data_IF_809436951553
#
_entry.id   IF_809436951553
#
_cell.length_a   1.000
_cell.length_b   1.000
_cell.length_c   1.000
_cell.angle_alpha   90.00
_cell.angle_beta   90.00
_cell.angle_gamma   90.00
#
_symmetry.space_group_name_H-M   'P 1'
#
loop_
_entity.id
_entity.type
_entity.pdbx_description
1 polymer ?
#
# COMPACT_ATOMS: atom_id res chain seq x y z
N UNK A 1 -57.69 -28.18 33.24
CA UNK A 1 -56.16 -28.72 33.85
C UNK A 1 -55.98 -29.14 32.21
N UNK A 2 -55.92 -29.93 31.70
CA UNK A 2 -55.38 -30.42 30.52
C UNK A 2 -55.14 -29.06 29.21
N UNK A 3 -56.14 -28.24 29.03
CA UNK A 3 -55.84 -27.24 28.11
C UNK A 3 -55.14 -26.10 28.35
N UNK A 4 -54.82 -26.05 29.30
CA UNK A 4 -54.06 -24.84 29.52
C UNK A 4 -52.15 -25.16 29.71
N UNK A 5 -52.40 -27.28 30.17
CA UNK A 5 -50.71 -27.45 30.37
C UNK A 5 -50.57 -27.47 28.70
N UNK A 6 -51.50 -27.92 27.65
CA UNK A 6 -51.37 -28.08 25.89
C UNK A 6 -50.74 -26.90 25.62
N UNK A 7 -51.77 -25.51 26.26
CA UNK A 7 -51.12 -24.36 25.77
C UNK A 7 -49.93 -24.04 26.28
N UNK A 8 -49.71 -24.19 27.19
CA UNK A 8 -48.13 -24.01 27.80
C UNK A 8 -47.22 -24.65 26.81
N UNK A 9 -47.42 -26.02 26.69
CA UNK A 9 -46.21 -26.86 25.92
C UNK A 9 -46.37 -26.63 24.45
N UNK A 10 -47.68 -26.01 23.49
CA UNK A 10 -47.59 -25.57 22.73
C UNK A 10 -46.65 -24.06 22.57
N UNK A 11 -46.73 -22.79 23.55
CA UNK A 11 -45.78 -21.56 23.61
C UNK A 11 -44.42 -22.03 23.30
N UNK A 12 -43.92 -23.37 24.98
CA UNK A 12 -42.62 -23.28 24.72
C UNK A 12 -42.16 -23.82 23.09
N UNK A 13 -42.96 -24.75 22.38
CA UNK A 13 -42.27 -24.97 21.17
C UNK A 13 -42.05 -24.23 20.07
N UNK A 14 -43.26 -23.34 20.10
CA UNK A 14 -43.26 -21.97 19.74
C UNK A 14 -41.87 -21.12 19.66
N UNK A 15 -41.93 -20.95 21.20
CA UNK A 15 -40.34 -20.13 21.38
C UNK A 15 -39.04 -20.67 21.17
N UNK A 16 -39.08 -22.14 20.96
CA UNK A 16 -37.65 -22.84 20.83
C UNK A 16 -37.45 -23.02 19.56
N UNK A 17 -38.47 -22.87 18.49
CA UNK A 17 -38.89 -22.80 16.86
C UNK A 17 -38.20 -21.19 16.54
N UNK A 18 -38.94 -20.45 16.95
CA UNK A 18 -38.42 -18.94 16.76
C UNK A 18 -37.46 -18.45 17.10
N UNK A 19 -36.50 -19.24 18.55
CA UNK A 19 -34.79 -18.66 19.07
C UNK A 19 -34.21 -19.69 17.92
N UNK A 20 -34.44 -20.88 17.24
CA UNK A 20 -33.82 -21.40 16.55
C UNK A 20 -33.85 -21.11 14.87
N UNK A 21 -35.18 -20.55 14.59
CA UNK A 21 -34.77 -19.77 13.29
C UNK A 21 -33.66 -18.73 13.58
N UNK A 22 -34.59 -17.77 14.59
CA UNK A 22 -33.33 -16.53 14.97
C UNK A 22 -32.25 -17.00 15.02
N UNK A 23 -31.00 -18.24 15.46
CA UNK A 23 -30.05 -18.36 15.43
C UNK A 23 -29.51 -18.80 14.02
N UNK A 24 -30.25 -19.30 13.15
CA UNK A 24 -29.89 -19.86 11.56
C UNK A 24 -29.89 -18.67 10.64
N UNK A 25 -30.89 -17.37 11.14
CA UNK A 25 -30.60 -16.40 10.88
C UNK A 25 -29.35 -15.64 11.03
N UNK A 26 -28.53 -15.71 12.56
CA UNK A 26 -27.51 -15.01 12.87
C UNK A 26 -26.64 -15.82 12.47
N UNK A 27 -26.43 -17.11 12.30
CA UNK A 27 -25.50 -18.00 11.98
C UNK A 27 -24.65 -17.77 10.20
N UNK A 28 -26.03 -17.67 9.49
CA UNK A 28 -26.52 -17.20 7.98
C UNK A 28 -25.95 -16.21 7.59
N UNK A 29 -26.08 -14.95 8.48
CA UNK A 29 -26.25 -13.98 7.71
C UNK A 29 -24.86 -13.68 6.79
N UNK A 30 -23.20 -13.69 7.58
CA UNK A 30 -22.39 -13.51 7.21
C UNK A 30 -22.24 -14.20 5.43
N UNK A 31 -22.46 -15.58 5.46
CA UNK A 31 -22.33 -16.71 4.58
C UNK A 31 -23.41 -15.80 2.92
N UNK A 32 -24.56 -15.10 3.50
CA UNK A 32 -25.94 -14.97 2.71
C UNK A 32 -24.88 -13.23 1.88
N UNK A 33 -24.50 -12.33 3.34
CA UNK A 33 -24.19 -10.94 2.66
C UNK A 33 -23.39 -11.08 1.70
N UNK A 34 -21.74 -12.31 2.13
CA UNK A 34 -20.95 -12.38 0.94
C UNK A 34 -21.15 -12.91 -0.17
N UNK A 35 -22.15 -13.99 -0.30
CA UNK A 35 -23.05 -14.21 -1.85
C UNK A 35 -23.87 -13.50 -2.37
N UNK A 36 -24.18 -12.45 -1.41
CA UNK A 36 -24.98 -11.04 -2.08
C UNK A 36 -23.89 -10.22 -3.06
N UNK A 37 -22.82 -9.83 -2.41
CA UNK A 37 -21.82 -9.31 -2.41
C UNK A 37 -21.21 -9.72 -4.20
N UNK A 38 -21.12 -10.57 -3.58
CA UNK A 38 -20.04 -11.41 -5.29
C UNK A 38 -20.94 -11.60 -6.39
N UNK A 39 -21.87 -12.12 -6.16
CA UNK A 39 -22.83 -12.16 -7.21
C UNK A 39 -23.26 -10.29 -7.86
N UNK A 40 -23.26 -9.49 -6.68
CA UNK A 40 -23.58 -8.26 -7.20
C UNK A 40 -22.49 -7.81 -8.36
N UNK A 41 -21.31 -8.06 -7.44
CA UNK A 41 -19.87 -7.29 -8.59
C UNK A 41 -19.92 -8.48 -10.00
N UNK A 42 -19.99 -10.02 -10.00
CA UNK A 42 -19.95 -10.53 -10.54
C UNK A 42 -20.82 -10.31 -12.49
N UNK A 43 -21.65 -9.16 -11.71
CA UNK A 43 -22.74 -9.15 -12.82
C UNK A 43 -22.48 -7.74 -13.00
N UNK A 44 -21.54 -7.09 -12.36
CA UNK A 44 -21.35 -5.71 -12.74
C UNK A 44 -20.70 -5.27 -14.38
N UNK A 45 -21.10 -4.27 -14.85
CA UNK A 45 -20.19 -4.24 -15.96
C UNK A 45 -19.21 -2.93 -16.04
N UNK A 46 -19.11 -2.06 -15.54
CA UNK A 46 -18.27 -1.25 -14.41
C UNK A 46 -17.25 -1.51 -13.77
N UNK A 47 -15.77 -1.54 -13.89
CA UNK A 47 -14.82 -2.66 -13.13
C UNK A 47 -14.92 -2.15 -11.77
N UNK A 48 -14.94 -0.47 -11.92
CA UNK A 48 -14.99 0.16 -10.27
C UNK A 48 -15.77 0.11 -9.28
N UNK A 49 -16.95 -0.44 -9.88
CA UNK A 49 -18.43 -1.30 -9.43
C UNK A 49 -18.26 -2.39 -8.99
N UNK A 50 -17.56 -3.11 -9.29
CA UNK A 50 -17.32 -4.71 -9.20
C UNK A 50 -16.15 -4.62 -8.32
N UNK A 51 -15.49 -4.01 -8.49
CA UNK A 51 -14.16 -3.70 -7.23
C UNK A 51 -15.30 -3.05 -6.21
N UNK A 52 -15.57 -2.24 -5.95
CA UNK A 52 -16.46 -1.88 -5.03
C UNK A 52 -16.75 -3.12 -4.21
N UNK A 53 -17.97 -4.04 -4.80
CA UNK A 53 -18.90 -4.78 -4.56
C UNK A 53 -17.93 -6.49 -3.84
N UNK A 54 -16.50 -6.37 -4.90
CA UNK A 54 -15.77 -7.66 -4.17
C UNK A 54 -15.13 -6.85 -2.97
N UNK A 55 -14.69 -5.92 -2.60
CA UNK A 55 -14.31 -4.99 -1.39
C UNK A 55 -15.54 -5.06 -0.35
N UNK A 56 -16.22 -4.87 -0.65
CA UNK A 56 -17.43 -5.20 0.60
C UNK A 56 -17.99 -6.77 0.51
N UNK A 57 -17.81 -7.55 -0.19
CA UNK A 57 -17.83 -9.05 0.32
C UNK A 57 -16.01 -9.46 1.23
N UNK A 58 -15.04 -8.70 0.50
CA UNK A 58 -13.52 -9.45 1.67
C UNK A 58 -14.16 -8.63 3.07
N UNK A 59 -14.62 -7.91 3.13
CA UNK A 59 -14.64 -7.38 4.55
C UNK A 59 -15.51 -8.27 5.39
N UNK A 60 -16.06 -9.02 4.80
CA UNK A 60 -17.06 -10.53 5.62
C UNK A 60 -15.88 -10.98 5.87
N UNK A 61 -15.63 -11.59 4.78
CA UNK A 61 -14.86 -12.71 4.64
C UNK A 61 -13.33 -12.76 3.28
N UNK A 62 -12.35 -12.90 4.10
CA UNK A 62 -11.30 -12.97 2.72
C UNK A 62 -10.95 -14.23 2.11
N UNK A 63 -11.01 -14.19 0.29
CA UNK A 63 -11.71 -14.90 -0.55
C UNK A 63 -10.10 -14.65 -1.53
N UNK A 64 -9.35 -15.72 -1.74
CA UNK A 64 -8.00 -15.73 -2.44
C UNK A 64 -8.44 -15.43 -3.99
N UNK A 65 -9.68 -16.20 -4.16
CA UNK A 65 -9.98 -16.13 -6.02
C UNK A 65 -10.65 -14.84 -6.04
N UNK A 66 -11.65 -14.34 -4.50
CA UNK A 66 -12.06 -12.87 -4.94
C UNK A 66 -11.24 -11.91 -5.04
N UNK A 67 -10.11 -11.83 -4.70
CA UNK A 67 -8.50 -10.95 -4.67
C UNK A 67 -8.48 -11.25 -6.14
N UNK A 68 -8.00 -12.17 -6.54
CA UNK A 68 -7.64 -12.30 -7.98
C UNK A 68 -8.72 -11.46 -8.97
N UNK A 69 -10.68 -11.75 -8.23
CA UNK A 69 -10.96 -11.07 -9.29
C UNK A 69 -11.01 -9.59 -9.04
N UNK A 70 -10.74 -8.62 -8.05
CA UNK A 70 -10.05 -7.50 -7.54
C UNK A 70 -9.19 -7.07 -9.10
N UNK A 71 -7.98 -8.06 -8.62
CA UNK A 71 -6.94 -7.38 -9.52
C UNK A 71 -7.43 -7.76 -10.89
N UNK A 72 -7.92 -8.48 -11.49
CA UNK A 72 -8.34 -8.40 -13.02
C UNK A 72 -8.97 -7.02 -13.48
N UNK A 73 -10.35 -6.53 -12.56
CA UNK A 73 -11.04 -5.19 -12.29
C UNK A 73 -10.37 -3.80 -12.39
N UNK A 74 -9.00 -4.20 -11.72
CA UNK A 74 -8.58 -3.00 -11.15
C UNK A 74 -7.27 -2.55 -12.55
N UNK A 75 -6.65 -4.15 -12.84
CA UNK A 75 -5.97 -3.63 -14.16
C UNK A 75 -6.76 -2.92 -15.68
N UNK A 76 -8.00 -3.69 -15.62
CA UNK A 76 -9.40 -3.50 -16.56
C UNK A 76 -9.71 -1.82 -16.86
N UNK A 77 -9.61 -1.13 -15.47
CA UNK A 77 -9.86 0.12 -15.24
C UNK A 77 -8.53 1.15 -15.72
N UNK A 78 -8.99 2.10 -16.74
CA UNK A 78 -7.85 2.33 -17.65
C UNK A 78 -7.28 3.83 -16.18
N UNK A 79 -8.61 4.75 -16.09
CA UNK A 79 -8.75 5.93 -15.71
C UNK A 79 -8.85 6.01 -13.65
N UNK A 80 -9.50 5.02 -13.36
CA UNK A 80 -9.33 4.94 -11.82
C UNK A 80 -8.41 3.86 -11.20
N UNK A 81 -7.64 2.69 -11.48
CA UNK A 81 -7.03 2.10 -11.11
C UNK A 81 -6.39 2.44 -9.90
N UNK A 82 -5.59 3.56 -9.56
CA UNK A 82 -5.18 4.15 -8.93
C UNK A 82 -6.06 4.65 -7.76
N UNK A 83 -7.06 5.54 -7.41
CA UNK A 83 -7.88 5.83 -6.32
C UNK A 83 -8.70 4.37 -6.30
N UNK A 84 -9.31 2.80 -6.87
CA UNK A 84 -9.22 2.30 -6.54
C UNK A 84 -8.49 0.94 -5.42
N UNK A 85 -7.03 1.25 -5.91
CA UNK A 85 -6.25 0.98 -4.81
C UNK A 85 -5.73 1.35 -3.55
N UNK A 86 -6.37 2.62 -3.04
CA UNK A 86 -6.44 3.90 -1.79
C UNK A 86 -7.65 2.83 -1.04
N UNK A 87 -9.08 2.49 -1.64
CA UNK A 87 -10.10 1.72 -1.14
C UNK A 87 -9.74 0.11 -0.72
N UNK A 88 -8.71 0.05 -1.28
CA UNK A 88 -8.11 -1.78 -0.55
C UNK A 88 -7.52 -1.57 0.30
N UNK A 89 -6.74 -0.61 0.85
CA UNK A 89 -6.19 -0.38 2.02
C UNK A 89 -6.71 -1.13 3.15
N UNK A 90 -6.10 -1.47 4.30
CA UNK A 90 -6.91 -2.70 5.45
C UNK A 90 -8.09 -3.33 4.94
N UNK A 91 -8.18 -3.85 3.43
CA UNK A 91 -8.83 -4.67 3.08
C UNK A 91 -8.05 -5.83 2.47
N UNK A 92 -7.27 -6.14 1.87
CA UNK A 92 -6.40 -6.83 1.19
C UNK A 92 -5.28 -6.83 2.31
N UNK A 93 -4.92 -8.52 2.40
CA UNK A 93 -3.41 -8.49 3.00
C UNK A 93 -2.32 -7.83 2.27
N UNK A 94 -1.49 -7.03 2.74
CA UNK A 94 0.16 -5.93 2.46
C UNK A 94 0.87 -6.70 1.11
N UNK A 95 0.67 -8.00 1.02
CA UNK A 95 1.33 -8.76 0.01
C UNK A 95 0.52 -8.27 -1.23
N UNK A 96 -0.62 -8.97 -1.22
CA UNK A 96 -1.76 -8.83 -2.49
C UNK A 96 -1.55 -7.19 -2.68
N UNK A 97 -1.96 -6.42 -1.79
CA UNK A 97 -2.16 -5.11 -2.24
C UNK A 97 -0.66 -4.48 -3.07
N UNK A 98 0.68 -4.88 -2.23
CA UNK A 98 1.48 -4.23 -2.86
C UNK A 98 1.64 -4.96 -4.42
N UNK A 99 1.49 -6.38 -4.28
CA UNK A 99 1.30 -6.80 -6.01
C UNK A 99 0.92 -6.72 -6.87
N UNK A 100 -1.05 -6.02 -6.54
CA UNK A 100 -1.32 -4.97 -6.97
C UNK A 100 -0.71 -4.02 -7.50
N UNK A 101 -0.55 -3.00 -6.70
CA UNK A 101 0.46 -1.52 -7.13
C UNK A 101 1.34 -1.94 -7.82
N UNK A 102 1.90 -2.90 -7.94
CA UNK A 102 3.42 -3.14 -8.68
C UNK A 102 2.90 -3.52 -10.09
N UNK A 103 1.76 -4.75 -10.44
CA UNK A 103 1.25 -4.94 -11.92
C UNK A 103 0.52 -3.55 -12.15
N UNK A 104 -0.22 -2.73 -11.65
CA UNK A 104 -0.71 -1.38 -11.63
C UNK A 104 0.46 -0.31 -12.10
N UNK A 105 1.30 -0.26 -11.57
CA UNK A 105 2.13 0.85 -12.12
C UNK A 105 3.11 0.57 -13.52
N UNK A 106 3.49 -1.49 -13.27
CA UNK A 106 3.99 -1.92 -14.50
C UNK A 106 3.08 -1.91 -16.10
N UNK A 107 1.94 -1.83 -15.64
CA UNK A 107 0.77 -1.63 -16.65
C UNK A 107 0.52 -0.30 -17.18
N UNK A 108 0.87 0.94 -16.63
CA UNK A 108 1.12 2.17 -17.05
C UNK A 108 2.27 2.77 -17.43
N UNK A 109 3.81 2.18 -16.61
CA UNK A 109 4.63 1.92 -17.64
C UNK A 109 5.23 1.72 -18.88
N UNK A 110 4.40 0.03 -18.84
CA UNK A 110 4.10 -0.02 -20.42
C UNK A 110 3.10 0.56 -21.32
N UNK A 111 2.60 0.69 -20.63
CA UNK A 111 1.80 2.04 -21.61
C UNK A 111 2.41 3.15 -22.32
N UNK A 112 2.55 4.15 -21.18
CA UNK A 112 3.66 5.10 -21.35
C UNK A 112 4.69 5.15 -22.80
N UNK A 113 5.78 3.71 -22.04
CA UNK A 113 6.64 3.68 -23.13
C UNK A 113 6.20 3.10 -24.33
N UNK A 114 4.86 2.60 -24.87
CA UNK A 114 4.49 1.89 -26.30
C UNK A 114 3.96 3.22 -26.45
N UNK A 115 3.44 4.76 -25.81
CA UNK A 115 3.11 5.73 -26.66
C UNK A 115 4.35 6.94 -26.72
N UNK A 116 5.50 6.51 -26.47
CA UNK A 116 6.95 6.97 -26.49
C UNK A 116 7.20 8.15 -25.23
N UNK A 117 6.48 7.98 -24.28
CA UNK A 117 6.42 8.75 -23.13
C UNK A 117 7.55 8.17 -22.31
N UNK A 118 8.73 8.12 -22.25
CA UNK A 118 9.50 7.35 -21.60
C UNK A 118 9.62 7.80 -20.62
N UNK A 119 9.83 9.37 -19.95
CA UNK A 119 9.80 10.42 -18.86
C UNK A 119 8.58 9.57 -17.72
N UNK A 120 7.47 9.70 -18.27
CA UNK A 120 6.27 9.18 -17.93
C UNK A 120 6.36 7.50 -17.38
N UNK A 121 7.20 6.91 -18.50
CA UNK A 121 7.38 5.54 -18.53
C UNK A 121 8.49 5.44 -16.87
N UNK A 122 9.42 5.59 -17.00
CA UNK A 122 10.64 6.07 -15.83
C UNK A 122 9.95 6.33 -14.39
N UNK A 123 8.64 7.05 -14.64
CA UNK A 123 8.32 7.57 -13.18
C UNK A 123 7.33 6.27 -12.77
N UNK A 124 6.63 5.55 -13.86
CA UNK A 124 5.29 4.57 -13.09
C UNK A 124 6.80 3.78 -12.84
N UNK A 125 7.75 3.40 -13.58
CA UNK A 125 8.44 2.09 -12.83
C UNK A 125 9.23 2.73 -11.34
N UNK A 126 10.12 3.97 -11.16
CA UNK A 126 10.34 4.16 -10.11
C UNK A 126 9.16 4.22 -8.67
N UNK A 127 7.50 4.33 -8.91
CA UNK A 127 6.40 3.51 -8.38
C UNK A 127 6.41 2.26 -8.23
N UNK A 128 6.32 1.51 -9.22
CA UNK A 128 6.61 -0.21 -9.21
C UNK A 128 7.53 -0.56 -7.68
N UNK A 129 8.48 0.19 -8.72
CA UNK A 129 10.43 -0.02 -7.85
C UNK A 129 9.49 0.09 -6.54
N UNK A 130 8.79 1.31 -5.57
CA UNK A 130 8.47 1.60 -4.23
C UNK A 130 7.71 0.78 -3.84
N UNK A 131 7.00 -0.40 -4.58
CA UNK A 131 6.28 -1.34 -3.85
C UNK A 131 6.84 -2.76 -4.54
N UNK A 132 8.01 -2.80 -4.11
CA UNK A 132 8.83 -3.93 -4.46
C UNK A 132 8.68 -4.32 -5.98
N UNK A 133 8.84 -3.87 -6.88
CA UNK A 133 9.25 -4.53 -8.58
C UNK A 133 10.78 -4.52 -8.80
N UNK A 134 11.05 -5.56 -9.01
CA UNK A 134 12.42 -5.05 -9.76
C UNK A 134 12.71 -4.76 -11.34
N UNK A 135 13.16 -3.05 -10.89
CA UNK A 135 13.58 -2.72 -12.28
C UNK A 135 13.89 -3.45 -13.21
N UNK A 136 14.71 -3.90 -13.43
CA UNK A 136 15.37 -5.17 -14.39
C UNK A 136 14.30 -6.23 -14.87
N UNK A 137 13.48 -6.21 -14.15
CA UNK A 137 12.56 -7.47 -14.93
C UNK A 137 11.49 -6.81 -15.66
N UNK A 138 11.43 -5.07 -16.31
CA UNK A 138 10.97 -4.66 -17.16
C UNK A 138 11.05 -5.07 -17.88
N UNK A 139 10.30 -5.24 -19.43
CA UNK A 139 10.45 -5.75 -20.71
C UNK A 139 10.90 -5.16 -21.20
N UNK A 140 11.23 -3.89 -21.26
CA UNK A 140 11.44 -2.37 -22.10
C UNK A 140 12.96 -1.91 -21.64
N UNK A 141 13.39 -2.66 -20.58
CA UNK A 141 14.63 -1.94 -19.68
C UNK A 141 15.88 -1.39 -20.85
N UNK A 142 16.03 -2.73 -21.71
CA UNK A 142 17.94 -2.00 -22.26
C UNK A 142 17.45 -0.79 -23.59
N UNK A 143 15.90 -0.95 -23.97
CA UNK A 143 15.61 -0.09 -24.78
C UNK A 143 15.70 1.28 -24.50
N UNK A 144 15.07 1.46 -23.19
CA UNK A 144 14.81 2.94 -22.33
C UNK A 144 16.11 2.75 -21.64
N UNK A 145 17.13 2.37 -21.16
CA UNK A 145 18.63 2.93 -20.97
C UNK A 145 19.25 3.31 -22.06
N UNK A 146 19.18 2.44 -23.39
CA UNK A 146 19.72 3.07 -24.57
C UNK A 146 19.34 4.51 -24.62
N UNK A 147 17.88 4.96 -24.46
CA UNK A 147 17.00 5.95 -25.04
C UNK A 147 17.64 6.96 -24.24
N UNK A 148 17.96 6.47 -22.72
CA UNK A 148 18.73 7.79 -21.86
C UNK A 148 20.23 8.36 -21.84
N UNK A 149 20.51 7.18 -22.32
CA UNK A 149 22.12 7.33 -22.40
C UNK A 149 22.27 8.03 -23.65
N UNK A 150 21.53 8.16 -24.74
CA UNK A 150 21.26 8.61 -25.96
C UNK A 150 21.28 10.32 -26.22
N UNK A 151 20.21 10.92 -25.26
CA UNK A 151 19.32 11.93 -24.91
C UNK A 151 20.63 12.48 -23.76
N UNK A 152 21.36 12.28 -22.77
CA UNK A 152 21.95 12.63 -21.70
C UNK A 152 23.36 13.69 -23.02
N UNK A 153 23.87 12.56 -23.77
CA UNK A 153 24.94 13.03 -24.52
C UNK A 153 25.28 14.23 -25.47
N UNK A 154 23.30 14.70 -25.77
CA UNK A 154 23.45 15.56 -26.56
C UNK A 154 23.55 17.48 -26.24
N UNK A 155 23.68 17.36 -24.61
CA UNK A 155 23.68 18.40 -23.64
C UNK A 155 24.93 18.83 -23.47
N UNK A 156 26.19 18.57 -23.99
CA UNK A 156 27.40 18.68 -23.17
C UNK A 156 27.94 20.52 -24.21
N UNK A 157 27.65 21.57 -24.02
CA UNK A 157 28.27 22.95 -24.42
C UNK A 157 27.75 23.68 -23.12
N UNK A 158 28.14 23.63 -21.91
CA UNK A 158 29.08 24.78 -20.78
C UNK A 158 29.26 24.36 -19.62
N UNK A 159 30.82 24.42 -19.43
CA UNK A 159 30.97 24.35 -18.38
C UNK A 159 30.24 23.41 -16.91
N UNK A 160 30.85 22.18 -16.70
CA UNK A 160 30.93 21.80 -15.07
C UNK A 160 30.09 21.76 -13.99
N UNK A 161 28.51 21.50 -14.06
CA UNK A 161 27.96 21.56 -13.20
C UNK A 161 26.57 20.24 -13.89
N UNK A 162 27.17 19.40 -13.59
CA UNK A 162 26.43 18.39 -13.84
C UNK A 162 26.17 17.37 -12.59
N UNK A 163 24.85 17.23 -11.92
CA UNK A 163 23.41 16.64 -13.21
C UNK A 163 22.87 16.29 -12.16
N UNK A 164 20.97 16.40 -12.29
CA UNK A 164 20.14 15.72 -11.90
C UNK A 164 19.12 16.51 -10.59
N UNK A 165 17.69 17.44 -11.42
CA UNK A 165 16.74 17.44 -10.70
C UNK A 165 15.86 16.79 -10.59
N UNK A 166 15.57 15.56 -10.21
CA UNK A 166 14.74 14.55 -9.94
C UNK A 166 15.64 13.36 -9.74
N UNK A 167 16.21 13.32 -8.86
CA UNK A 167 17.26 12.72 -7.51
C UNK A 167 16.90 12.94 -6.61
N UNK A 168 15.66 11.24 -6.26
CA UNK A 168 15.44 11.24 -5.02
C UNK A 168 17.04 10.71 -4.63
N UNK A 169 17.68 11.52 -3.56
CA UNK A 169 18.92 11.45 -3.50
C UNK A 169 19.28 9.86 -2.08
N UNK A 170 17.89 9.27 -2.65
CA UNK A 170 17.97 7.60 -1.75
C UNK A 170 17.66 6.85 -2.66
N UNK A 171 17.97 5.78 -2.58
CA UNK A 171 18.03 4.32 -3.56
C UNK A 171 16.90 3.43 -2.64
N UNK A 172 16.02 3.84 -2.48
CA UNK A 172 14.66 3.30 -2.17
C UNK A 172 14.54 1.34 -2.29
N UNK A 173 15.73 1.08 -2.85
CA UNK A 173 15.93 -0.32 -2.93
C UNK A 173 16.99 -0.94 -2.46
N UNK A 174 17.70 -0.45 -1.19
CA UNK A 174 18.94 -0.90 -0.34
C UNK A 174 17.95 -1.24 0.33
N UNK A 175 18.43 -2.33 1.19
CA UNK A 175 18.12 -3.15 2.51
C UNK A 175 18.54 -2.44 3.65
N UNK A 176 18.86 -0.83 3.63
CA UNK A 176 19.95 -0.39 4.15
C UNK A 176 19.23 0.77 4.97
N UNK A 177 19.59 1.42 5.82
CA UNK A 177 19.57 3.40 6.18
C UNK A 177 19.28 3.85 5.37
N UNK A 178 18.59 4.95 5.17
CA UNK A 178 18.40 5.87 4.67
C UNK A 178 19.48 6.91 4.93
N UNK A 179 19.48 7.13 6.41
CA UNK A 179 20.98 8.13 6.69
C UNK A 179 20.95 7.48 7.97
N UNK A 180 22.22 6.40 8.02
CA UNK A 180 22.82 5.20 9.18
C UNK A 180 23.28 5.68 10.60
N UNK A 181 23.76 7.33 9.94
CA UNK A 181 24.15 7.89 11.36
C UNK A 181 23.01 9.14 12.01
N UNK A 182 22.02 8.91 11.67
CA UNK A 182 20.99 9.85 12.50
C UNK A 182 20.44 9.93 13.38
N UNK A 183 20.67 8.65 14.26
CA UNK A 183 20.67 8.33 15.31
C UNK A 183 22.18 8.92 16.48
N UNK A 184 22.80 9.39 15.74
CA UNK A 184 24.24 9.72 16.72
C UNK A 184 24.74 10.70 15.86
N UNK A 185 24.63 11.65 15.07
CA UNK A 185 24.88 13.12 14.73
C UNK A 185 23.72 13.88 14.33
N UNK A 186 23.48 15.34 14.29
CA UNK A 186 22.87 16.01 14.22
C UNK A 186 22.93 16.52 13.07
N UNK A 187 21.07 16.28 12.15
CA UNK A 187 21.33 16.74 10.32
C UNK A 187 21.44 18.02 10.56
N UNK A 188 21.75 18.71 9.49
CA UNK A 188 21.34 20.05 8.73
C UNK A 188 20.57 20.24 7.69
N UNK A 189 20.14 21.42 7.28
CA UNK A 189 19.21 21.90 6.28
C UNK A 189 19.48 21.80 5.12
N UNK A 190 21.17 22.24 4.60
CA UNK A 190 21.72 21.81 3.63
C UNK A 190 21.94 20.21 2.79
N UNK A 191 22.19 19.91 3.86
CA UNK A 191 21.81 17.77 3.73
C UNK A 191 20.59 17.83 3.40
N UNK A 192 19.54 18.04 4.56
CA UNK A 192 18.23 17.67 4.36
C UNK A 192 17.31 17.95 2.72
N UNK A 193 17.83 19.27 2.39
CA UNK A 193 17.66 20.17 1.46
C UNK A 193 17.42 19.70 -0.07
N UNK A 194 18.27 18.20 -0.04
CA UNK A 194 18.44 17.32 -1.51
C UNK A 194 17.48 16.32 -1.35
N UNK A 195 16.91 15.81 -0.66
CA UNK A 195 15.71 15.43 0.05
C UNK A 195 14.14 15.70 -0.78
N UNK A 196 13.33 15.02 -1.10
CA UNK A 196 11.61 15.34 -1.00
C UNK A 196 10.85 15.31 -0.01
N UNK A 197 10.21 15.82 0.07
CA UNK A 197 9.19 16.06 1.28
C UNK A 197 8.26 14.84 1.54
N UNK A 198 8.61 14.01 0.76
CA UNK A 198 8.02 12.37 0.46
C UNK A 198 9.43 11.82 1.35
N UNK A 199 10.48 11.55 1.37
CA UNK A 199 11.67 11.14 1.36
C UNK A 199 12.22 11.48 2.97
N UNK A 200 11.49 13.01 3.35
CA UNK A 200 12.10 13.81 4.42
C UNK A 200 10.82 12.81 5.09
N UNK A 201 9.65 12.33 5.18
CA UNK A 201 8.90 11.61 5.95
C UNK A 201 9.63 9.90 5.96
N UNK A 202 9.91 9.20 5.08
CA UNK A 202 11.03 8.40 5.67
C UNK A 202 12.11 8.16 6.26
N UNK A 203 12.94 9.33 5.89
CA UNK A 203 14.42 9.51 7.52
C UNK A 203 13.36 10.02 8.47
N UNK A 204 12.61 10.63 8.67
CA UNK A 204 11.61 10.78 9.92
C UNK A 204 11.30 9.13 10.83
N UNK A 205 10.19 8.66 10.18
CA UNK A 205 9.93 7.56 10.32
C UNK A 205 10.98 6.31 10.64
N UNK A 206 12.51 6.53 9.75
CA UNK A 206 13.78 5.92 9.81
C UNK A 206 14.29 5.50 11.53
N UNK A 207 13.94 6.83 12.34
CA UNK A 207 14.42 7.00 14.08
C UNK A 207 13.50 6.23 14.41
N UNK A 208 12.41 6.26 14.49
CA UNK A 208 11.00 5.46 14.74
C UNK A 208 10.98 4.02 14.51
N UNK A 209 11.57 3.49 13.39
CA UNK A 209 11.57 2.44 12.80
C UNK A 209 12.91 1.66 13.63
N UNK A 210 13.75 2.33 13.73
CA UNK A 210 15.27 1.84 14.14
C UNK A 210 15.08 1.11 16.23
N UNK A 211 13.57 1.85 16.73
CA UNK A 211 13.24 1.38 18.39
C UNK A 211 11.85 0.13 17.75
N UNK A 212 11.71 -0.40 16.56
CA UNK A 212 10.16 -0.97 16.70
C UNK A 212 8.78 -0.27 16.48
N UNK A 213 9.16 0.79 16.20
CA UNK A 213 7.74 1.61 16.00
C UNK A 213 6.24 0.52 15.28
N UNK A 214 5.68 0.50 15.65
CA UNK A 214 4.62 0.27 14.53
C UNK A 214 3.99 0.91 14.39
N UNK A 215 3.78 0.97 12.81
CA UNK A 215 3.45 2.29 12.04
C UNK A 215 1.65 1.70 11.44
N UNK A 216 0.94 2.91 11.91
CA UNK A 216 -0.71 2.53 11.02
C UNK A 216 -0.42 2.88 9.97
N UNK A 217 -0.10 3.86 8.97
CA UNK A 217 0.07 4.06 7.63
C UNK A 217 0.74 2.77 6.93
N UNK A 218 0.52 2.11 5.63
CA UNK A 218 0.82 1.07 4.82
C UNK A 218 1.87 1.36 4.58
N UNK A 219 2.09 2.66 3.72
CA UNK A 219 2.93 3.55 3.24
C UNK A 219 5.01 3.01 4.41
N UNK A 220 4.85 3.33 5.35
CA UNK A 220 5.99 2.90 6.08
C UNK A 220 5.90 2.06 6.68
N UNK A 221 4.78 1.26 7.09
CA UNK A 221 4.74 -0.53 8.16
C UNK A 221 5.91 -1.13 6.29
N UNK A 222 5.02 -0.82 5.37
CA UNK A 222 5.97 -1.80 4.61
C UNK A 222 7.22 -1.50 4.15
N UNK A 223 7.79 -0.40 4.03
CA UNK A 223 9.02 0.02 3.53
C UNK A 223 10.11 -0.33 4.54
N UNK A 224 9.60 -0.30 5.95
CA UNK A 224 10.46 -0.54 7.41
C UNK A 224 10.01 -1.93 7.15
N UNK A 225 8.65 -2.89 7.04
CA UNK A 225 8.44 -4.10 7.13
C UNK A 225 9.66 -5.14 5.70
N UNK A 226 10.00 -4.40 4.82
CA UNK A 226 10.84 -4.89 3.97
C UNK A 226 12.61 -4.70 4.47
N UNK A 227 12.78 -4.34 5.44
CA UNK A 227 14.27 -3.72 6.18
C UNK A 227 14.64 -5.08 7.21
N UNK A 228 15.85 -5.92 6.80
CA UNK A 228 16.53 -6.94 7.28
C UNK A 228 16.25 -6.56 9.61
N UNK A 229 16.73 -5.00 9.39
CA UNK A 229 17.05 -4.53 10.75
C UNK A 229 15.46 -3.97 11.33
N UNK A 230 14.48 -3.77 11.30
CA UNK A 230 14.00 -3.32 11.45
C UNK A 230 13.10 -4.55 12.30
N UNK A 231 12.26 -4.61 13.21
CA UNK A 231 11.78 -5.33 14.35
C UNK A 231 10.35 -4.74 14.82
N UNK A 232 9.40 -5.00 14.74
CA UNK A 232 8.28 -4.29 15.18
C UNK A 232 7.76 -4.76 16.94
N UNK A 233 7.96 -3.57 17.58
CA UNK A 233 7.58 -3.62 18.64
C UNK A 233 6.37 -3.13 19.90
N UNK A 234 5.24 -3.64 19.53
CA UNK A 234 4.41 -2.99 20.32
C UNK A 234 3.98 -2.59 21.63
N UNK A 235 5.13 -2.73 22.76
CA UNK A 235 5.79 -2.29 23.74
C UNK A 235 5.83 -0.57 23.25
N UNK A 236 6.55 0.06 22.06
CA UNK A 236 6.95 0.84 22.19
C UNK A 236 6.16 2.23 21.84
N UNK A 237 6.34 3.25 22.92
CA UNK A 237 5.40 4.14 22.48
C UNK A 237 5.00 4.88 21.01
N UNK A 238 3.92 5.62 20.77
CA UNK A 238 3.54 6.66 20.24
C UNK A 238 4.02 7.92 20.26
N UNK A 239 4.77 7.85 20.95
CA UNK A 239 5.53 9.40 21.25
C UNK A 239 7.12 9.47 20.94
N UNK A 240 7.29 10.54 21.38
CA UNK A 240 9.09 10.91 21.31
C UNK A 240 9.87 10.14 22.39
N UNK A 241 9.26 9.79 23.55
CA UNK A 241 10.12 9.66 24.67
C UNK A 241 11.05 8.48 24.83
N UNK A 242 10.99 7.42 23.62
CA UNK A 242 12.22 6.65 23.28
C UNK A 242 13.41 7.75 22.19
N UNK A 243 12.96 8.67 21.90
CA UNK A 243 14.08 8.93 21.53
C UNK A 243 15.27 9.98 22.05
N UNK A 244 16.77 9.72 21.96
CA UNK A 244 17.66 11.01 22.07
C UNK A 244 17.63 11.65 21.87
N UNK A 245 18.27 12.66 22.47
CA UNK A 245 18.40 14.22 22.21
C UNK A 245 18.90 14.38 20.99
N UNK A 246 19.71 13.52 20.13
CA UNK A 246 20.36 13.99 18.91
C UNK A 246 18.86 13.75 17.83
N UNK A 247 18.22 12.37 17.81
CA UNK A 247 17.47 11.68 17.62
C UNK A 247 15.98 12.62 17.17
N UNK A 248 15.72 13.35 18.93
CA UNK A 248 14.66 14.14 18.94
C UNK A 248 15.05 15.53 18.23
N UNK A 249 16.28 16.27 17.86
CA UNK A 249 16.36 17.33 17.70
C UNK A 249 16.04 17.44 15.69
N UNK A 250 16.94 15.89 15.57
CA UNK A 250 16.77 15.93 13.51
C UNK A 250 15.07 15.61 13.36
N UNK A 251 14.40 14.51 14.08
CA UNK A 251 13.05 14.83 13.87
C UNK A 251 12.08 15.91 13.58
N UNK A 252 12.51 16.93 14.37
CA UNK A 252 12.00 18.62 14.69
C UNK A 252 12.47 19.12 13.34
N UNK A 253 13.88 18.79 13.11
CA UNK A 253 14.35 19.72 12.13
C UNK A 253 13.69 18.92 10.13
N UNK A 254 13.47 17.89 10.52
CA UNK A 254 12.91 17.28 9.13
C UNK A 254 11.57 17.55 8.77
N UNK A 255 10.89 17.25 10.37
CA UNK A 255 9.35 17.78 10.13
C UNK A 255 9.18 18.74 9.79
N UNK A 256 10.13 20.31 10.39
CA UNK A 256 9.97 21.63 9.69
C UNK A 256 10.46 21.91 8.38
N UNK A 257 11.06 20.92 7.73
CA UNK A 257 11.04 20.62 6.00
C UNK A 257 10.15 19.98 5.20
N UNK A 258 9.34 18.70 5.85
CA UNK A 258 8.24 18.64 5.02
C UNK A 258 7.17 19.26 4.72
#
# INVERSE_FOLDING_TARGET
MNQENENNKTIKIIVGAVILVGLVIFFSKDSIMYGYYVNKGDKEVESWKAVQDYTDALKIKYDDLLVDKIKLNVLQSDEYATSLLEDLDGVLKSSDLNQLYVDVYVKEATNAYKEGDYKLCEKELDKAVFYGYYKNDFKYIDELESYNKTNSSSNNNTNKVVRNNSNSYYNYNSNEYIIPDSDSRYLTRNELSRYTKTDLGYIRNEIFARYGYVFSKAKYRNYFGAKSWYYPDPSVPDDESMLNNVERANVHLIKSME
#
